data_IF_254900057403
#
_entry.id   IF_254900057403
#
_cell.length_a   1.000
_cell.length_b   1.000
_cell.length_c   1.000
_cell.angle_alpha   90.00
_cell.angle_beta   90.00
_cell.angle_gamma   90.00
#
_symmetry.space_group_name_H-M   'P 1'
#
loop_
_entity.id
_entity.type
_entity.pdbx_description
1 polymer ?
#
# COMPACT_ATOMS: atom_id res chain seq x y z
N UNK A 1 13.04 -4.86 -4.23
CA UNK A 1 11.97 -4.92 -4.04
C UNK A 1 10.84 -6.05 -2.81
N UNK A 2 11.85 -6.69 -2.00
CA UNK A 2 10.87 -7.96 -1.31
C UNK A 2 10.62 -7.65 -0.20
N UNK A 3 10.82 -6.65 0.38
CA UNK A 3 10.51 -6.37 1.83
C UNK A 3 9.10 -5.52 1.99
N UNK A 4 8.84 -4.60 1.15
CA UNK A 4 7.79 -3.03 0.84
C UNK A 4 6.80 -3.46 0.17
N UNK A 5 6.54 -4.88 -0.78
CA UNK A 5 5.33 -5.42 -1.67
C UNK A 5 4.43 -4.52 -1.50
N UNK A 6 3.45 -4.92 -0.08
CA UNK A 6 2.44 -4.59 0.64
C UNK A 6 2.29 -3.26 0.60
N UNK A 7 3.17 -2.21 1.21
CA UNK A 7 2.80 -0.56 1.04
C UNK A 7 3.11 -0.37 -0.57
N UNK A 8 3.57 -0.83 -1.79
CA UNK A 8 3.79 -0.46 -2.94
C UNK A 8 2.59 -1.08 -3.69
N UNK A 9 1.93 -2.02 -3.00
CA UNK A 9 0.39 -2.85 -3.65
C UNK A 9 -0.51 -1.80 -3.47
N UNK A 10 -0.92 -1.58 -2.14
CA UNK A 10 -1.57 -0.70 -1.44
C UNK A 10 -1.81 0.55 -1.99
N UNK A 11 -0.41 1.21 -2.36
CA UNK A 11 -0.30 2.61 -2.79
C UNK A 11 -1.12 2.32 -4.52
N UNK A 12 -0.72 1.51 -4.98
CA UNK A 12 -1.24 1.72 -6.57
C UNK A 12 -2.24 1.33 -7.01
N UNK A 13 -2.87 0.33 -5.53
CA UNK A 13 -4.32 0.08 -5.74
C UNK A 13 -5.64 1.15 -5.01
N UNK A 14 -4.60 1.89 -4.80
CA UNK A 14 -5.51 3.34 -4.46
C UNK A 14 -5.59 4.29 -5.11
N UNK A 15 -4.15 4.12 -6.43
CA UNK A 15 -4.60 5.16 -6.87
C UNK A 15 -5.01 4.84 -8.75
N UNK A 16 -5.15 3.08 -8.73
CA UNK A 16 -5.99 2.53 -9.59
C UNK A 16 -7.68 2.44 -9.40
N UNK A 17 -7.86 3.10 -8.19
CA UNK A 17 -9.63 3.03 -7.71
C UNK A 17 -10.36 2.62 -8.36
N UNK A 18 -10.70 3.81 -9.49
CA UNK A 18 -11.46 4.28 -10.57
C UNK A 18 -11.68 3.01 -11.30
N UNK A 19 -10.15 2.79 -11.96
CA UNK A 19 -10.64 1.83 -12.91
C UNK A 19 -10.87 0.46 -12.57
N UNK A 20 -10.31 0.01 -11.39
CA UNK A 20 -10.52 -1.09 -10.84
C UNK A 20 -12.11 -1.12 -10.10
N UNK A 21 -12.57 -0.24 -9.92
CA UNK A 21 -14.01 -0.09 -9.44
C UNK A 21 -15.33 -0.61 -10.82
N UNK A 22 -14.59 0.26 -11.87
CA UNK A 22 -15.31 0.27 -13.18
C UNK A 22 -15.52 -1.37 -13.47
N UNK A 23 -13.95 -1.83 -13.62
CA UNK A 23 -13.87 -3.38 -14.35
C UNK A 23 -14.60 -4.54 -13.17
N UNK A 24 -14.47 -3.80 -12.00
CA UNK A 24 -14.91 -5.12 -11.10
C UNK A 24 -16.81 -4.87 -11.08
N UNK A 25 -17.42 -4.04 -11.67
CA UNK A 25 -18.97 -3.74 -11.79
C UNK A 25 -19.39 -4.16 -13.51
N UNK A 26 -18.16 -4.36 -14.60
CA UNK A 26 -18.82 -4.22 -15.82
C UNK A 26 -19.58 -6.22 -15.56
N UNK A 27 -20.45 -6.32 -15.98
CA UNK A 27 -21.26 -7.97 -16.10
C UNK A 27 -20.49 -8.89 -16.74
N UNK A 28 -19.93 -8.27 -17.57
CA UNK A 28 -19.10 -9.68 -18.33
C UNK A 28 -17.97 -9.96 -17.68
N UNK A 29 -17.31 -9.17 -16.80
CA UNK A 29 -16.68 -9.26 -15.62
C UNK A 29 -16.93 -9.84 -14.64
N UNK A 30 -17.91 -9.95 -14.10
CA UNK A 30 -19.02 -10.95 -13.21
C UNK A 30 -19.34 -11.68 -13.22
N UNK A 31 -19.72 -11.96 -14.52
CA UNK A 31 -19.94 -13.42 -14.94
C UNK A 31 -18.54 -14.83 -15.06
N UNK A 32 -17.78 -14.01 -14.94
CA UNK A 32 -16.58 -14.92 -15.48
C UNK A 32 -15.51 -14.89 -14.02
N UNK A 33 -16.09 -14.29 -13.25
CA UNK A 33 -15.18 -14.41 -11.65
C UNK A 33 -15.97 -14.81 -10.24
N UNK A 34 -15.92 -15.70 -9.73
CA UNK A 34 -16.73 -16.47 -9.00
C UNK A 34 -16.59 -15.21 -7.98
N UNK A 35 -17.94 -14.20 -7.80
CA UNK A 35 -18.27 -13.27 -7.18
C UNK A 35 -16.79 -12.08 -6.46
N UNK A 36 -16.56 -11.62 -7.38
CA UNK A 36 -15.22 -10.47 -7.35
C UNK A 36 -16.20 -9.19 -6.67
N UNK A 37 -15.78 -9.53 -5.08
CA UNK A 37 -16.35 -8.60 -4.36
C UNK A 37 -15.55 -7.15 -4.17
N UNK A 38 -16.32 -6.10 -4.85
CA UNK A 38 -15.79 -4.61 -4.92
C UNK A 38 -15.47 -4.03 -3.67
N UNK A 39 -14.64 -3.63 -3.53
CA UNK A 39 -14.22 -3.20 -1.78
C UNK A 39 -15.46 -2.16 -1.63
N UNK A 40 -16.03 -2.14 -0.07
CA UNK A 40 -16.89 -1.18 0.22
C UNK A 40 -16.38 -0.03 0.52
N UNK A 41 -16.87 1.58 0.78
CA UNK A 41 -16.64 2.84 1.09
C UNK A 41 -15.65 2.11 2.28
N UNK A 42 -15.69 1.68 3.47
CA UNK A 42 -15.04 1.41 4.94
C UNK A 42 -13.67 0.55 4.42
N UNK A 43 -13.98 -0.74 3.64
CA UNK A 43 -12.53 -0.80 3.02
C UNK A 43 -11.64 -0.34 2.23
N UNK A 44 -11.90 0.64 1.79
CA UNK A 44 -11.29 2.14 0.37
C UNK A 44 -10.97 2.55 1.79
N UNK A 45 -11.48 3.67 2.88
CA UNK A 45 -10.77 3.70 3.64
C UNK A 45 -9.85 3.29 4.48
N UNK A 46 -10.10 2.18 4.61
CA UNK A 46 -9.15 1.48 5.23
C UNK A 46 -8.24 1.11 4.86
N UNK A 47 -7.83 0.83 3.36
CA UNK A 47 -6.80 1.11 2.78
C UNK A 47 -6.26 2.57 2.66
N UNK A 48 -6.66 3.41 2.50
CA UNK A 48 -5.43 5.28 2.95
C UNK A 48 -5.47 5.07 4.40
N UNK A 49 -6.32 4.69 5.22
CA UNK A 49 -5.42 4.72 6.58
C UNK A 49 -4.26 3.51 6.55
N UNK A 50 -3.96 2.31 6.22
CA UNK A 50 -3.43 1.57 6.33
C UNK A 50 -1.84 1.66 5.35
N UNK A 51 -2.07 2.56 4.38
CA UNK A 51 -0.91 3.63 3.56
C UNK A 51 -0.59 4.74 3.94
N UNK A 52 -1.17 4.99 4.72
CA UNK A 52 -0.65 6.35 5.86
C UNK A 52 0.38 5.67 7.09
N UNK A 53 -0.56 4.82 7.39
CA UNK A 53 0.63 3.71 8.88
C UNK A 53 1.64 3.49 8.28
N UNK A 54 1.56 2.52 7.32
CA UNK A 54 2.68 2.12 6.24
C UNK A 54 4.13 3.33 5.85
N UNK A 55 3.38 4.42 5.83
CA UNK A 55 4.58 5.81 4.67
C UNK A 55 5.92 5.82 5.88
N UNK A 56 5.56 5.96 6.47
CA UNK A 56 6.94 6.42 8.20
C UNK A 56 7.83 5.24 7.72
N UNK A 57 7.50 3.87 7.92
CA UNK A 57 8.41 2.75 7.83
C UNK A 57 8.88 2.35 6.43
N UNK A 58 8.10 2.64 5.41
CA UNK A 58 8.83 2.67 4.19
C UNK A 58 9.64 3.86 4.17
N UNK A 59 9.80 4.96 4.30
CA UNK A 59 10.08 5.87 4.55
C UNK A 59 11.55 5.37 5.41
N UNK A 60 11.62 4.83 6.79
CA UNK A 60 12.44 4.57 7.57
C UNK A 60 13.43 3.88 6.50
N UNK A 61 12.84 2.55 6.53
CA UNK A 61 13.24 1.54 5.33
C UNK A 61 14.11 2.06 4.19
N UNK A 62 13.37 3.07 3.57
CA UNK A 62 14.43 3.63 2.75
C UNK A 62 15.88 4.29 2.63
N UNK A 63 15.46 5.18 4.00
CA UNK A 63 16.86 6.22 4.56
C UNK A 63 17.74 5.06 5.06
N UNK A 64 17.39 3.89 5.88
CA UNK A 64 18.30 2.98 6.27
C UNK A 64 19.19 2.40 5.40
N UNK A 65 18.65 2.16 4.24
CA UNK A 65 18.97 0.98 3.13
C UNK A 65 20.00 2.05 2.13
N UNK A 66 19.81 3.22 2.54
CA UNK A 66 20.76 4.36 1.92
C UNK A 66 22.78 3.55 2.46
N UNK A 67 23.73 3.32 1.27
CA UNK A 67 25.14 3.17 1.61
C UNK A 67 25.61 4.28 1.55
N UNK A 68 25.71 5.85 1.01
CA UNK A 68 26.11 6.95 0.81
C UNK A 68 25.92 7.77 2.18
N UNK A 69 25.24 7.24 3.18
CA UNK A 69 25.48 8.04 4.33
C UNK A 69 24.85 7.20 5.88
N UNK A 70 25.95 7.53 6.45
CA UNK A 70 25.80 6.58 7.88
C UNK A 70 24.59 6.88 8.47
N UNK A 71 23.68 5.44 8.84
CA UNK A 71 22.24 5.18 8.83
C UNK A 71 22.49 4.89 10.62
N UNK A 72 23.18 4.38 11.14
CA UNK A 72 23.78 3.23 12.15
C UNK A 72 22.52 4.04 13.71
N UNK A 73 22.88 5.36 13.26
CA UNK A 73 22.96 6.34 14.57
C UNK A 73 21.45 6.81 14.49
N UNK A 74 20.64 6.51 13.19
CA UNK A 74 19.41 6.77 13.22
C UNK A 74 18.13 6.33 13.05
N UNK A 75 18.82 4.70 13.72
CA UNK A 75 18.51 3.75 14.40
C UNK A 75 17.21 3.71 15.72
N UNK A 76 18.07 4.12 16.71
CA UNK A 76 17.23 4.28 17.87
C UNK A 76 16.21 4.75 17.83
N UNK A 77 16.32 6.51 17.18
CA UNK A 77 15.59 7.19 16.59
C UNK A 77 14.04 6.87 16.68
N UNK A 78 13.93 6.09 15.28
CA UNK A 78 13.23 5.12 14.06
C UNK A 78 12.13 4.41 15.18
N UNK A 79 13.28 3.76 16.17
CA UNK A 79 12.54 2.90 16.92
C UNK A 79 11.70 3.52 18.09
N UNK A 80 12.45 4.25 18.25
CA UNK A 80 11.18 4.96 19.77
C UNK A 80 10.63 6.06 19.91
N UNK A 81 10.78 6.48 18.33
CA UNK A 81 9.71 7.68 18.01
C UNK A 81 8.37 7.39 17.38
#
# INVERSE_FOLDING_TARGET
TRWNSTYYRIERLIEEKDPITACLQEKEFQKRLIKANVPTSIEWDLQVQLKSTLKPFETATRQLALASLPTISKILPVVTG
#
